data_IF_234628243374
#
_entry.id   IF_234628243374
#
_cell.length_a   1.000
_cell.length_b   1.000
_cell.length_c   1.000
_cell.angle_alpha   90.00
_cell.angle_beta   90.00
_cell.angle_gamma   90.00
#
_symmetry.space_group_name_H-M   'P 1'
#
loop_
_entity.id
_entity.type
_entity.pdbx_description
1 polymer ?
#
# COMPACT_ATOMS: atom_id res chain seq x y z
N UNK A 1 22.92 74.70 -43.52
CA UNK A 1 23.16 74.08 -44.88
C UNK A 1 23.00 72.22 -44.36
N UNK A 2 22.31 72.20 -44.49
CA UNK A 2 21.69 70.50 -45.02
C UNK A 2 22.83 68.85 -45.23
N UNK A 3 22.16 68.01 -44.34
CA UNK A 3 21.07 67.45 -45.06
C UNK A 3 20.56 66.29 -44.10
N UNK A 4 19.30 66.30 -44.22
CA UNK A 4 18.18 64.73 -43.53
C UNK A 4 18.67 63.58 -44.59
N UNK A 5 18.83 62.37 -44.83
CA UNK A 5 18.81 61.49 -44.95
C UNK A 5 18.07 59.96 -44.24
N UNK A 6 16.50 60.06 -44.51
CA UNK A 6 15.81 59.17 -43.93
C UNK A 6 16.26 57.38 -44.27
N UNK A 7 16.08 56.77 -43.11
CA UNK A 7 15.72 55.59 -43.39
C UNK A 7 14.08 54.85 -42.46
N UNK A 8 13.49 54.77 -43.11
CA UNK A 8 12.40 53.82 -43.14
C UNK A 8 12.20 52.95 -44.13
N UNK A 9 11.85 51.66 -43.17
CA UNK A 9 11.83 49.95 -43.98
C UNK A 9 12.37 48.88 -43.48
N UNK A 10 12.21 48.63 -42.52
CA UNK A 10 12.12 46.94 -42.97
C UNK A 10 11.56 46.60 -41.23
N UNK A 11 10.33 46.76 -40.85
CA UNK A 11 10.19 45.92 -39.46
C UNK A 11 8.86 45.29 -40.16
N UNK A 12 8.40 43.63 -40.85
CA UNK A 12 7.67 42.73 -40.71
C UNK A 12 7.68 41.97 -41.43
N UNK A 13 8.42 40.90 -40.93
CA UNK A 13 8.16 39.50 -41.00
C UNK A 13 8.72 38.53 -40.44
N UNK A 14 8.42 38.44 -39.17
CA UNK A 14 8.87 37.22 -37.94
C UNK A 14 7.60 37.31 -36.77
N UNK A 15 6.65 37.72 -37.08
CA UNK A 15 5.77 37.47 -35.85
C UNK A 15 4.72 35.86 -36.53
N UNK A 16 4.94 35.19 -37.03
CA UNK A 16 4.17 34.33 -37.53
C UNK A 16 4.36 32.64 -37.62
N UNK A 17 5.73 32.58 -36.93
CA UNK A 17 6.42 31.17 -37.44
C UNK A 17 6.71 30.17 -35.69
N UNK A 18 6.09 30.93 -34.73
CA UNK A 18 6.36 30.66 -33.39
C UNK A 18 4.88 30.03 -32.78
N UNK A 19 3.47 30.35 -33.58
CA UNK A 19 2.71 29.53 -32.96
C UNK A 19 1.98 28.60 -33.28
N UNK A 20 2.56 27.98 -34.53
CA UNK A 20 2.49 26.96 -35.34
C UNK A 20 2.73 25.65 -34.63
N UNK A 21 4.31 25.48 -33.83
CA UNK A 21 4.71 24.40 -33.34
C UNK A 21 4.43 24.23 -32.00
N UNK A 22 3.51 24.90 -30.92
CA UNK A 22 3.14 24.48 -29.77
C UNK A 22 2.05 23.96 -29.75
N UNK A 23 1.06 23.97 -30.76
CA UNK A 23 -0.24 22.96 -30.94
C UNK A 23 -0.31 21.96 -31.32
N UNK A 24 1.00 21.35 -32.01
CA UNK A 24 1.18 20.18 -32.93
C UNK A 24 2.17 19.56 -31.24
N UNK A 25 2.93 19.86 -30.40
CA UNK A 25 3.10 19.06 -29.35
C UNK A 25 1.98 18.71 -28.34
N UNK A 26 1.14 20.10 -27.86
CA UNK A 26 -0.04 19.84 -27.17
C UNK A 26 -1.16 18.42 -27.25
N UNK A 27 -1.08 18.56 -28.60
CA UNK A 27 -1.89 17.63 -29.26
C UNK A 27 -1.16 16.02 -29.04
N UNK A 28 0.05 15.65 -29.31
CA UNK A 28 0.35 14.56 -28.76
C UNK A 28 0.86 14.07 -27.85
N UNK A 29 1.36 14.83 -26.83
CA UNK A 29 0.90 14.67 -25.45
C UNK A 29 -0.52 14.78 -24.74
N UNK A 30 -1.50 15.05 -25.10
CA UNK A 30 -2.85 14.13 -24.61
C UNK A 30 -3.20 12.79 -25.32
N UNK A 31 -3.32 12.56 -26.56
CA UNK A 31 -2.90 11.16 -27.36
C UNK A 31 -2.10 10.43 -26.67
N UNK A 32 -1.00 10.42 -25.96
CA UNK A 32 -0.15 9.50 -25.52
C UNK A 32 -0.92 9.15 -23.98
N UNK A 33 -1.20 10.37 -23.63
CA UNK A 33 -1.70 10.34 -22.11
C UNK A 33 -3.12 9.54 -22.35
N UNK A 34 -3.80 9.40 -23.11
CA UNK A 34 -4.81 8.38 -23.33
C UNK A 34 -5.03 6.91 -23.17
N UNK A 35 -3.88 7.29 -24.25
CA UNK A 35 -3.20 5.62 -24.27
C UNK A 35 -2.79 5.00 -23.45
N UNK A 36 -2.15 5.67 -22.34
CA UNK A 36 -1.58 4.95 -21.04
C UNK A 36 -2.35 4.56 -19.45
N UNK A 37 -3.53 5.43 -19.63
CA UNK A 37 -4.38 5.31 -18.75
C UNK A 37 -5.23 4.31 -18.75
N UNK A 38 -6.27 4.02 -17.76
CA UNK A 38 -7.39 3.16 -17.65
C UNK A 38 -8.87 4.25 -17.34
N UNK A 39 -9.92 4.09 -17.82
CA UNK A 39 -10.81 4.21 -17.43
C UNK A 39 -11.12 4.70 -15.97
N UNK A 40 -10.64 5.34 -15.06
CA UNK A 40 -10.89 5.64 -13.49
C UNK A 40 -12.33 4.94 -13.48
N UNK A 41 -13.03 4.31 -12.36
CA UNK A 41 -14.08 3.72 -11.70
C UNK A 41 -14.50 4.76 -10.96
N UNK A 42 -16.29 4.97 -11.48
CA UNK A 42 -16.85 5.30 -10.39
C UNK A 42 -16.40 5.31 -8.88
N UNK A 43 -15.99 6.41 -8.00
CA UNK A 43 -15.96 6.44 -6.40
C UNK A 43 -16.86 6.23 -5.72
N UNK A 44 -16.18 4.82 -4.82
CA UNK A 44 -16.94 4.37 -3.63
C UNK A 44 -17.58 5.40 -2.57
N UNK A 45 -17.99 5.80 -2.37
CA UNK A 45 -18.54 7.18 -1.04
C UNK A 45 -18.65 5.84 0.47
N UNK A 46 -20.17 5.05 0.20
CA UNK A 46 -20.64 4.57 1.46
C UNK A 46 -19.93 3.07 1.09
N UNK A 47 -20.07 2.20 2.18
CA UNK A 47 -19.44 0.57 2.72
C UNK A 47 -20.56 0.06 3.53
N UNK A 48 -21.30 -0.72 3.18
CA UNK A 48 -22.64 -1.58 4.42
C UNK A 48 -21.94 -3.32 4.13
N UNK A 49 -21.60 -3.66 5.25
CA UNK A 49 -21.99 -5.00 5.04
C UNK A 49 -21.61 -6.08 6.23
N UNK A 50 -22.62 -6.83 6.18
CA UNK A 50 -21.89 -8.04 7.67
C UNK A 50 -20.62 -8.63 7.77
N UNK A 51 -20.63 -9.87 8.81
CA UNK A 51 -19.49 -10.58 8.75
C UNK A 51 -19.22 -11.60 7.78
N UNK A 52 -18.40 -12.08 7.46
CA UNK A 52 -17.88 -12.99 6.73
C UNK A 52 -18.14 -14.36 7.04
N UNK A 53 -18.52 -14.79 8.36
CA UNK A 53 -18.03 -15.86 9.15
C UNK A 53 -19.65 -15.52 9.87
N UNK A 54 -20.23 -17.37 10.06
CA UNK A 54 -20.98 -17.65 10.78
C UNK A 54 -21.35 -16.91 11.89
N UNK A 55 -22.99 -16.77 12.66
CA UNK A 55 -22.84 -15.74 13.77
C UNK A 55 -22.15 -16.19 14.85
N UNK A 56 -22.45 -17.18 15.15
CA UNK A 56 -22.03 -18.47 16.28
C UNK A 56 -20.39 -18.84 16.52
N UNK A 57 -19.80 -18.44 14.86
CA UNK A 57 -18.31 -18.29 14.97
C UNK A 57 -17.58 -17.89 15.86
N UNK A 58 -17.44 -18.41 16.81
CA UNK A 58 -16.16 -17.37 18.10
C UNK A 58 -15.20 -17.58 17.76
N UNK A 59 -14.24 -18.36 16.85
CA UNK A 59 -13.24 -18.35 16.25
C UNK A 59 -13.04 -17.32 14.68
N UNK A 60 -14.31 -17.05 14.81
CA UNK A 60 -13.88 -15.92 13.10
C UNK A 60 -13.27 -17.14 12.37
N UNK A 61 -13.87 -18.38 12.13
CA UNK A 61 -13.07 -19.79 10.85
C UNK A 61 -13.96 -20.36 10.87
N UNK A 62 -15.05 -20.25 10.57
CA UNK A 62 -16.56 -20.87 9.83
C UNK A 62 -17.02 -19.83 9.08
N UNK A 63 -17.07 -19.91 7.61
CA UNK A 63 -16.98 -18.79 6.64
C UNK A 63 -18.85 -18.96 6.18
N UNK A 64 -19.38 -18.06 6.36
CA UNK A 64 -20.81 -18.04 5.33
C UNK A 64 -20.47 -17.64 4.43
N UNK A 65 -20.99 -18.63 3.55
CA UNK A 65 -20.74 -18.34 1.81
C UNK A 65 -21.71 -17.37 1.25
N UNK A 66 -22.79 -16.92 1.45
CA UNK A 66 -23.38 -16.08 1.20
C UNK A 66 -23.24 -14.61 1.49
N UNK A 67 -22.74 -14.82 3.04
CA UNK A 67 -21.81 -13.32 3.45
C UNK A 67 -20.91 -12.60 2.45
N UNK A 68 -19.79 -14.29 2.87
CA UNK A 68 -18.24 -14.37 1.96
C UNK A 68 -18.57 -13.70 0.88
N UNK A 69 -19.84 -13.96 -0.40
CA UNK A 69 -20.11 -13.42 -1.53
C UNK A 69 -20.06 -12.35 -1.19
N UNK A 70 -21.26 -11.46 -0.63
CA UNK A 70 -21.83 -10.47 -0.32
C UNK A 70 -20.57 -9.15 0.00
N UNK A 71 -19.41 -9.53 0.85
CA UNK A 71 -17.90 -8.52 0.98
C UNK A 71 -17.57 -8.86 -0.18
N UNK A 72 -17.52 -9.57 -0.75
CA UNK A 72 -16.43 -10.07 -1.62
C UNK A 72 -17.13 -8.85 -3.04
N UNK A 73 -18.38 -8.61 -3.13
CA UNK A 73 -19.10 -7.84 -4.17
C UNK A 73 -19.41 -6.68 -3.58
N UNK A 74 -19.42 -6.33 -2.28
CA UNK A 74 -19.20 -5.24 -1.93
C UNK A 74 -17.76 -4.19 -2.30
N UNK A 75 -16.52 -5.46 -2.37
CA UNK A 75 -15.08 -4.31 -1.95
C UNK A 75 -14.65 -4.70 -3.31
N UNK A 76 -15.22 -5.41 -3.97
CA UNK A 76 -14.87 -5.58 -5.56
C UNK A 76 -14.19 -4.44 -6.64
N UNK A 77 -14.96 -3.47 -6.30
CA UNK A 77 -15.14 -2.16 -7.14
C UNK A 77 -13.30 -1.19 -6.71
N UNK A 78 -13.69 -1.36 -4.95
CA UNK A 78 -12.31 -1.03 -4.42
C UNK A 78 -10.98 -1.76 -5.01
N UNK A 79 -10.97 -3.21 -4.93
CA UNK A 79 -10.26 -3.68 -4.96
C UNK A 79 -9.44 -4.24 -6.52
N UNK A 80 -10.65 -3.57 -7.47
CA UNK A 80 -10.00 -3.05 -8.99
C UNK A 80 -9.38 -2.44 -9.55
N UNK A 81 -9.93 -1.12 -8.24
CA UNK A 81 -9.44 0.05 -8.53
C UNK A 81 -8.23 0.08 -8.22
N UNK A 82 -7.73 -0.52 -7.06
CA UNK A 82 -5.98 -0.68 -6.54
C UNK A 82 -5.33 -1.74 -7.53
N UNK A 83 -5.85 -2.39 -7.96
CA UNK A 83 -5.25 -3.60 -8.96
C UNK A 83 -4.96 -2.98 -10.19
N UNK A 84 -5.95 -1.71 -10.40
CA UNK A 84 -5.65 -1.42 -11.79
C UNK A 84 -4.63 -0.21 -11.81
N UNK A 85 -4.31 0.74 -10.67
CA UNK A 85 -3.73 1.65 -10.02
C UNK A 85 -1.93 1.14 -10.18
N UNK A 86 -2.02 -0.96 -9.64
CA UNK A 86 -0.90 -1.47 -9.14
C UNK A 86 -0.17 -1.57 -10.24
N UNK A 87 -0.99 -1.73 -11.26
CA UNK A 87 -0.47 -2.25 -12.63
C UNK A 87 0.50 -0.87 -13.05
N UNK A 88 -0.42 0.32 -13.60
CA UNK A 88 0.27 1.35 -14.04
C UNK A 88 1.25 1.28 -13.48
N UNK A 89 1.18 1.74 -12.08
CA UNK A 89 3.05 1.50 -11.14
C UNK A 89 3.69 0.75 -11.82
N UNK A 90 3.52 -0.99 -11.50
CA UNK A 90 4.49 -1.54 -12.42
C UNK A 90 4.89 -1.22 -13.90
N UNK A 91 4.32 -0.67 -14.28
CA UNK A 91 4.61 -0.38 -16.02
C UNK A 91 5.51 0.81 -16.14
N UNK A 92 5.24 1.93 -15.00
CA UNK A 92 5.95 3.16 -14.50
C UNK A 92 7.57 2.41 -14.19
N UNK A 93 7.59 1.57 -13.51
CA UNK A 93 8.65 1.56 -12.78
C UNK A 93 9.62 1.06 -13.67
N UNK A 94 9.25 0.12 -14.98
CA UNK A 94 9.87 -0.93 -15.98
C UNK A 94 9.87 -0.14 -17.21
N UNK A 95 9.65 1.10 -17.17
CA UNK A 95 9.24 2.39 -18.48
C UNK A 95 10.83 2.98 -18.11
N UNK A 96 11.54 2.55 -19.41
CA UNK A 96 12.78 3.81 -19.86
C UNK A 96 12.68 5.07 -19.97
N UNK A 97 11.80 5.42 -20.83
CA UNK A 97 11.36 6.37 -21.28
C UNK A 97 10.69 7.44 -20.63
N UNK A 98 10.86 8.40 -20.17
CA UNK A 98 10.76 9.45 -18.88
C UNK A 98 9.37 10.00 -19.09
N UNK A 99 9.31 10.52 -20.55
CA UNK A 99 8.07 11.19 -20.69
C UNK A 99 6.95 10.07 -20.67
N UNK A 100 6.69 8.74 -21.37
CA UNK A 100 5.77 7.82 -20.83
C UNK A 100 5.65 7.33 -19.29
N UNK A 101 6.72 7.52 -18.84
CA UNK A 101 6.82 6.87 -17.38
C UNK A 101 6.11 8.17 -16.37
N UNK A 102 5.99 9.16 -16.79
CA UNK A 102 5.76 10.11 -16.28
C UNK A 102 3.94 10.22 -16.48
N UNK A 103 4.04 9.48 -17.32
CA UNK A 103 2.34 10.00 -17.90
C UNK A 103 1.40 8.71 -17.40
N UNK A 104 2.38 7.80 -17.29
CA UNK A 104 1.52 6.37 -15.53
C UNK A 104 1.63 6.64 -14.64
N UNK A 105 2.67 7.69 -14.90
CA UNK A 105 2.22 8.35 -12.95
C UNK A 105 1.27 9.06 -13.07
N UNK A 106 1.36 9.82 -14.33
CA UNK A 106 -0.08 11.10 -13.93
C UNK A 106 -1.19 10.64 -13.86
N UNK A 107 -1.20 9.00 -14.70
CA UNK A 107 -2.49 8.49 -14.72
C UNK A 107 -2.82 7.63 -13.27
N UNK A 108 -2.06 7.53 -12.26
CA UNK A 108 -2.08 7.29 -11.31
C UNK A 108 -2.75 8.60 -10.07
N UNK A 109 -2.30 9.37 -9.94
CA UNK A 109 -2.36 10.74 -9.14
C UNK A 109 -3.54 11.20 -9.87
N UNK A 110 -3.92 11.47 -11.28
CA UNK A 110 -5.07 11.68 -11.61
C UNK A 110 -6.71 10.64 -11.47
N UNK A 111 -6.39 9.44 -11.23
CA UNK A 111 -7.23 8.68 -10.74
C UNK A 111 -7.93 8.77 -9.28
N UNK A 112 -6.59 8.80 -8.04
CA UNK A 112 -6.89 9.03 -7.36
C UNK A 112 -7.10 10.12 -6.66
N UNK A 113 -6.86 11.20 -7.76
CA UNK A 113 -7.63 12.98 -7.08
C UNK A 113 -9.15 12.54 -7.68
N UNK A 114 -9.35 11.70 -8.55
CA UNK A 114 -11.14 11.83 -8.82
C UNK A 114 -11.66 10.90 -7.71
N UNK A 115 -11.04 10.11 -7.27
CA UNK A 115 -11.70 9.52 -5.85
C UNK A 115 -11.50 10.30 -4.47
N UNK A 116 -10.47 10.91 -4.36
CA UNK A 116 -10.30 12.21 -3.44
C UNK A 116 -11.88 13.39 -3.61
N UNK A 117 -11.82 13.35 -4.93
CA UNK A 117 -12.55 15.15 -4.41
C UNK A 117 -13.70 14.42 -4.33
N UNK A 118 -14.14 13.35 -4.69
CA UNK A 118 -15.47 12.90 -4.14
C UNK A 118 -15.61 12.54 -2.78
N UNK A 119 -14.94 12.81 -1.95
CA UNK A 119 -14.57 12.43 -0.66
C UNK A 119 -14.97 10.26 -0.65
N UNK A 120 -14.15 9.50 -1.28
CA UNK A 120 -14.11 8.00 -1.59
C UNK A 120 -14.30 8.13 -0.07
N UNK A 121 -14.98 6.78 0.34
CA UNK A 121 -14.62 6.08 1.65
C UNK A 121 -15.05 6.26 2.91
N UNK A 122 -15.78 7.50 2.64
CA UNK A 122 -16.33 8.22 3.52
C UNK A 122 -17.29 8.29 4.59
N UNK A 123 -18.06 7.10 4.12
CA UNK A 123 -19.75 6.43 4.53
C UNK A 123 -19.26 4.96 4.95
N UNK A 124 -18.28 4.99 6.03
CA UNK A 124 -18.55 3.57 6.67
C UNK A 124 -19.26 3.01 7.47
N UNK A 125 -20.56 2.78 7.01
CA UNK A 125 -22.23 2.42 8.10
C UNK A 125 -21.99 0.84 8.84
N UNK A 126 -20.60 0.42 8.57
CA UNK A 126 -21.03 -1.23 9.54
C UNK A 126 -19.50 -1.33 10.21
N UNK A 127 -19.63 -1.79 11.12
CA UNK A 127 -18.27 -2.09 11.91
C UNK A 127 -17.55 -2.91 11.07
N UNK A 128 -18.14 -3.95 10.07
CA UNK A 128 -16.37 -4.89 9.12
C UNK A 128 -16.10 -3.77 7.57
N UNK A 129 -17.25 -2.83 7.47
CA UNK A 129 -16.81 -1.82 6.51
C UNK A 129 -15.50 -1.17 7.20
N UNK A 130 -15.56 -0.79 8.26
CA UNK A 130 -14.43 0.02 9.20
C UNK A 130 -13.41 -0.63 9.12
N UNK A 131 -13.32 -1.81 9.74
CA UNK A 131 -12.30 -2.86 9.47
C UNK A 131 -11.84 -3.58 8.31
N UNK A 132 -12.39 -3.13 7.41
CA UNK A 132 -11.84 -3.57 6.22
C UNK A 132 -11.10 -2.31 5.07
N UNK A 133 -11.55 -1.40 5.24
CA UNK A 133 -11.08 0.07 4.44
C UNK A 133 -9.66 -0.03 4.80
N UNK A 134 -9.28 0.15 5.79
CA UNK A 134 -7.71 0.01 6.24
C UNK A 134 -6.84 -0.48 5.08
N UNK A 135 -6.90 -1.87 4.75
CA UNK A 135 -5.97 -2.28 3.60
C UNK A 135 -6.25 -1.88 2.77
N UNK A 136 -7.06 -0.92 2.13
CA UNK A 136 -7.28 -0.47 0.88
C UNK A 136 -6.66 1.12 0.99
N UNK A 137 -6.71 2.06 1.97
CA UNK A 137 -6.27 3.30 2.24
C UNK A 137 -4.89 2.95 2.34
N UNK A 138 -4.24 2.37 2.78
CA UNK A 138 -2.67 1.78 3.00
C UNK A 138 -2.33 1.26 1.48
N UNK A 139 -3.08 0.66 0.51
CA UNK A 139 -2.38 0.28 -1.08
C UNK A 139 -2.59 1.58 -1.66
N UNK A 140 -4.01 2.30 -1.48
CA UNK A 140 -4.23 3.78 -2.11
C UNK A 140 -2.97 4.71 -2.08
N UNK A 141 -2.50 4.62 -0.94
CA UNK A 141 -1.25 6.04 -0.03
C UNK A 141 0.02 5.62 -0.43
N UNK A 142 0.20 4.21 -0.64
CA UNK A 142 1.53 3.71 -1.00
C UNK A 142 1.24 3.94 -2.55
N UNK A 143 1.10 3.40 -3.60
CA UNK A 143 0.83 3.91 -4.81
C UNK A 143 0.62 5.32 -5.00
N UNK A 144 -0.01 5.93 -4.31
CA UNK A 144 0.12 7.48 -4.35
C UNK A 144 1.50 8.31 -4.32
N UNK A 145 2.00 7.48 -2.99
CA UNK A 145 3.85 7.52 -2.91
C UNK A 145 4.63 7.69 -3.89
N UNK A 146 4.87 6.34 -4.68
CA UNK A 146 5.36 5.82 -5.37
C UNK A 146 5.40 6.88 -6.77
N UNK A 147 4.53 7.30 -7.32
CA UNK A 147 4.06 8.38 -8.09
C UNK A 147 3.86 9.47 -8.11
N UNK A 148 3.45 10.34 -7.20
CA UNK A 148 3.47 11.80 -7.16
C UNK A 148 4.50 12.66 -6.79
N UNK A 149 5.87 12.52 -6.47
CA UNK A 149 6.88 13.10 -6.34
C UNK A 149 7.55 13.37 -8.26
N UNK A 150 7.44 12.27 -8.90
CA UNK A 150 7.44 12.22 -10.47
C UNK A 150 6.87 13.16 -11.32
N UNK A 151 5.74 14.10 -11.19
CA UNK A 151 5.11 14.56 -11.84
C UNK A 151 5.03 16.15 -11.91
N UNK A 152 5.24 16.76 -12.47
CA UNK A 152 5.50 18.32 -12.30
C UNK A 152 4.54 18.87 -12.22
N UNK A 153 3.99 19.74 -11.34
CA UNK A 153 2.88 20.66 -11.59
C UNK A 153 1.25 20.28 -10.94
N UNK A 154 1.29 19.24 -10.35
CA UNK A 154 0.17 18.47 -9.62
C UNK A 154 -0.53 19.09 -8.31
N UNK A 155 0.56 20.35 -7.94
CA UNK A 155 0.35 20.64 -6.15
C UNK A 155 -1.06 21.03 -5.82
N UNK A 156 -2.01 21.50 -6.70
CA UNK A 156 -3.42 21.43 -6.32
C UNK A 156 -4.02 19.88 -6.03
N UNK A 157 -3.78 19.10 -6.83
CA UNK A 157 -4.39 17.67 -6.86
C UNK A 157 -3.50 17.16 -5.39
N UNK A 158 -2.37 17.00 -5.37
CA UNK A 158 -1.29 16.52 -4.34
C UNK A 158 -2.01 17.20 -3.29
N UNK A 159 -2.49 18.08 -2.70
CA UNK A 159 -3.11 19.07 -1.76
C UNK A 159 -4.87 18.16 -1.22
N UNK A 160 -5.20 18.28 -2.73
CA UNK A 160 -6.74 17.53 -2.50
C UNK A 160 -6.50 15.63 -2.05
N UNK A 161 -5.41 15.00 -2.52
CA UNK A 161 -5.66 13.85 -2.54
C UNK A 161 -5.12 13.47 -0.46
N UNK A 162 -4.15 14.38 -0.24
CA UNK A 162 -3.02 14.66 1.00
C UNK A 162 -4.05 14.73 2.41
N UNK A 163 -4.84 15.64 2.00
CA UNK A 163 -6.25 16.16 2.72
C UNK A 163 -7.26 15.12 3.20
N UNK A 164 -7.91 14.23 1.68
CA UNK A 164 -8.53 12.83 1.88
C UNK A 164 -8.06 12.20 2.76
N UNK A 165 -6.68 11.31 2.41
CA UNK A 165 -5.77 10.35 2.58
C UNK A 165 -5.52 10.57 4.62
N UNK A 166 -5.49 12.06 4.49
CA UNK A 166 -5.42 12.12 6.05
C UNK A 166 -6.45 12.22 6.98
N UNK A 167 -7.99 12.30 6.25
CA UNK A 167 -9.03 12.50 6.57
C UNK A 167 -9.41 10.79 7.49
N UNK A 168 -9.22 10.28 6.38
CA UNK A 168 -9.40 8.57 6.07
C UNK A 168 -8.56 7.74 7.45
N UNK A 169 -7.23 8.28 7.38
CA UNK A 169 -6.02 7.79 8.19
C UNK A 169 -6.78 8.42 9.92
N UNK A 170 -7.06 9.54 10.08
CA UNK A 170 -7.76 9.92 11.59
C UNK A 170 -9.33 9.20 12.16
N UNK A 171 -9.77 8.71 10.83
CA UNK A 171 -11.28 8.07 11.58
C UNK A 171 -10.75 6.89 11.51
N UNK A 172 -9.45 6.17 10.40
CA UNK A 172 -9.12 4.81 10.87
C UNK A 172 -8.70 4.79 12.92
N UNK A 173 -7.71 5.78 13.05
CA UNK A 173 -7.03 5.88 14.45
C UNK A 173 -8.10 5.88 15.30
N UNK A 174 -9.23 6.92 15.41
CA UNK A 174 -10.58 6.69 15.68
C UNK A 174 -11.23 5.50 16.53
N UNK A 175 -11.18 5.11 15.26
CA UNK A 175 -12.37 3.26 15.32
C UNK A 175 -11.44 2.89 15.97
N UNK A 176 -9.50 2.86 15.81
CA UNK A 176 -8.99 1.46 16.46
C UNK A 176 -9.03 1.93 17.85
N UNK A 177 -9.36 2.98 18.53
CA UNK A 177 -8.63 3.50 19.88
C UNK A 177 -10.35 3.19 20.36
N UNK A 178 -11.62 3.65 19.91
CA UNK A 178 -12.74 3.73 20.39
C UNK A 178 -13.55 2.69 19.58
N UNK A 179 -13.50 1.54 18.99
CA UNK A 179 -14.92 1.89 18.13
C UNK A 179 -14.14 -0.40 18.81
N UNK A 180 -13.06 0.00 18.04
CA UNK A 180 -12.64 -1.42 18.04
C UNK A 180 -12.68 -2.83 18.83
N UNK A 181 -13.32 -3.83 19.20
CA UNK A 181 -13.08 -4.78 19.91
C UNK A 181 -11.61 -4.95 20.23
N UNK A 182 -11.22 -5.30 21.91
CA UNK A 182 -9.99 -5.92 22.27
C UNK A 182 -9.43 -6.93 21.14
N UNK A 183 -10.03 -7.51 20.29
CA UNK A 183 -9.01 -8.93 19.31
C UNK A 183 -9.04 -8.18 17.83
N UNK A 184 -9.74 -7.17 17.84
CA UNK A 184 -9.50 -6.42 16.47
C UNK A 184 -8.51 -5.42 16.61
N UNK A 185 -8.50 -4.75 17.84
CA UNK A 185 -7.65 -3.48 17.83
C UNK A 185 -5.99 -4.03 18.39
N UNK A 186 -6.13 -5.68 17.93
CA UNK A 186 -4.30 -6.16 18.20
C UNK A 186 -3.99 -6.94 17.25
N UNK A 187 -4.76 -7.32 16.63
CA UNK A 187 -4.49 -8.66 15.40
C UNK A 187 -4.20 -8.23 14.22
N UNK A 188 -4.21 -8.53 13.41
CA UNK A 188 -4.04 -8.48 11.17
C UNK A 188 -4.91 -7.29 11.07
N UNK A 189 -6.16 -7.07 11.54
CA UNK A 189 -6.14 -6.06 11.65
C UNK A 189 -5.74 -4.42 11.94
N UNK A 190 -4.80 -4.67 12.99
CA UNK A 190 -4.56 -3.95 13.53
C UNK A 190 -3.15 -3.13 13.12
N UNK A 191 -2.45 -4.45 12.25
CA UNK A 191 -1.75 -4.38 11.29
C UNK A 191 -1.69 -3.36 10.21
N UNK A 192 -2.91 -3.77 9.48
CA UNK A 192 -3.63 -3.15 8.10
C UNK A 192 -3.87 -1.63 8.80
N UNK A 193 -4.43 -1.36 9.72
CA UNK A 193 -4.17 -0.06 10.10
C UNK A 193 -2.99 0.64 10.41
N UNK A 194 -1.96 0.38 11.19
CA UNK A 194 -1.00 0.56 11.08
C UNK A 194 -0.27 1.15 9.78
N UNK A 195 -0.49 -0.09 8.58
CA UNK A 195 0.27 0.59 7.20
C UNK A 195 -0.70 1.34 7.17
N UNK A 196 -1.73 1.83 6.82
CA UNK A 196 -2.46 2.96 6.56
C UNK A 196 -2.48 4.03 6.96
N UNK A 197 -2.13 4.05 8.31
CA UNK A 197 -1.76 5.13 9.42
C UNK A 197 -0.31 5.91 8.96
N UNK A 198 0.58 4.91 8.87
CA UNK A 198 1.99 5.36 8.99
C UNK A 198 2.38 6.12 7.83
N UNK A 199 2.20 5.41 6.58
CA UNK A 199 1.94 5.52 5.13
C UNK A 199 1.96 7.33 4.57
N UNK A 200 0.49 7.77 5.40
CA UNK A 200 -0.66 8.71 5.56
C UNK A 200 -0.13 9.88 6.26
N UNK A 201 0.81 9.37 7.27
CA UNK A 201 1.61 9.89 8.33
C UNK A 201 2.76 10.42 7.49
N UNK A 202 3.56 9.98 6.76
CA UNK A 202 4.54 10.04 6.03
C UNK A 202 4.34 10.90 5.33
N UNK A 203 3.15 10.54 3.93
CA UNK A 203 2.78 11.51 3.05
C UNK A 203 2.32 13.03 2.95
N UNK A 204 1.46 12.99 4.70
CA UNK A 204 1.30 14.50 5.50
C UNK A 204 2.72 15.01 5.89
N UNK A 205 3.75 14.44 6.61
CA UNK A 205 4.24 14.79 7.82
C UNK A 205 3.77 14.69 8.93
N UNK A 206 2.60 14.25 9.06
CA UNK A 206 2.09 14.12 10.04
C UNK A 206 2.32 12.94 11.17
N UNK A 207 3.62 13.33 12.27
CA UNK A 207 4.49 12.34 13.34
C UNK A 207 3.56 12.03 14.11
N UNK A 208 2.43 12.21 14.81
CA UNK A 208 1.31 11.97 15.09
C UNK A 208 0.93 10.43 15.29
N UNK A 209 0.35 10.59 13.52
CA UNK A 209 0.20 9.65 12.69
C UNK A 209 1.24 8.30 12.38
N UNK A 210 2.24 8.79 12.25
CA UNK A 210 3.62 7.58 12.37
C UNK A 210 3.59 7.32 13.32
N UNK A 211 3.90 7.68 14.34
CA UNK A 211 3.71 7.11 16.03
C UNK A 211 3.07 6.62 16.70
N UNK A 212 1.80 7.03 15.93
CA UNK A 212 0.87 5.68 16.08
C UNK A 212 1.28 4.40 15.38
N UNK A 213 1.46 4.54 14.14
CA UNK A 213 1.75 3.48 13.59
C UNK A 213 3.05 2.67 14.14
N UNK A 214 4.12 3.29 14.32
CA UNK A 214 5.14 2.75 15.31
C UNK A 214 4.73 2.15 16.69
N UNK A 215 3.93 2.11 17.45
CA UNK A 215 3.17 1.85 18.86
C UNK A 215 2.48 0.79 18.82
N UNK A 216 1.53 0.91 17.16
CA UNK A 216 1.04 -0.54 16.62
C UNK A 216 1.66 -1.63 16.34
N UNK A 217 2.92 -1.33 15.45
CA UNK A 217 4.08 -2.73 15.30
C UNK A 217 4.66 -2.92 16.31
N UNK A 218 4.96 -2.28 16.92
CA UNK A 218 5.83 -2.66 18.22
C UNK A 218 4.78 -3.57 19.29
N UNK A 219 4.04 -3.18 19.30
CA UNK A 219 2.62 -4.21 20.37
C UNK A 219 2.28 -5.15 19.36
N UNK A 220 2.54 -5.42 18.50
CA UNK A 220 1.94 -6.62 17.60
C UNK A 220 3.61 -7.65 17.67
N UNK A 221 4.68 -7.01 17.46
CA UNK A 221 6.22 -8.00 17.31
C UNK A 221 6.48 -7.89 18.98
N UNK A 222 6.27 -7.39 20.09
CA UNK A 222 5.89 -7.26 21.28
C UNK A 222 5.48 -8.69 21.87
N UNK A 223 4.24 -8.76 21.60
CA UNK A 223 2.97 -9.80 21.76
C UNK A 223 3.28 -11.20 20.99
N UNK A 224 4.28 -11.11 20.06
CA UNK A 224 4.58 -12.43 19.35
C UNK A 224 5.31 -13.63 20.33
N UNK A 225 4.79 -14.52 20.21
CA UNK A 225 5.36 -15.87 20.82
C UNK A 225 7.05 -15.90 20.99
N UNK A 226 7.15 -16.68 21.42
CA UNK A 226 8.76 -17.21 21.39
C UNK A 226 9.18 -17.89 20.42
N UNK A 227 8.81 -18.63 19.55
CA UNK A 227 9.07 -19.13 18.60
C UNK A 227 8.53 -17.79 17.48
N UNK A 228 7.45 -17.11 17.33
CA UNK A 228 7.09 -16.35 16.11
C UNK A 228 5.99 -16.43 15.86
N UNK A 229 5.19 -16.96 16.29
CA UNK A 229 3.95 -16.81 16.26
C UNK A 229 3.08 -16.04 16.66
N UNK A 230 1.62 -15.68 15.95
CA UNK A 230 1.22 -14.94 16.72
C UNK A 230 -0.34 -15.27 17.54
N UNK A 231 -0.29 -14.79 18.97
CA UNK A 231 -1.35 -16.10 19.97
C UNK A 231 -2.99 -15.85 18.77
N UNK A 232 -3.10 -14.46 18.29
CA UNK A 232 -4.35 -13.95 18.06
C UNK A 232 -4.90 -14.46 16.81
N UNK A 233 -3.68 -15.12 15.91
CA UNK A 233 -3.79 -15.66 14.73
C UNK A 233 -4.05 -17.28 14.97
N UNK A 234 -2.77 -17.68 15.94
CA UNK A 234 -2.96 -18.83 15.99
C UNK A 234 -4.55 -19.90 16.50
N UNK A 235 -5.22 -18.39 17.17
CA UNK A 235 -6.49 -19.20 17.26
C UNK A 235 -7.73 -18.86 16.72
N UNK A 236 -7.09 -18.52 15.49
CA UNK A 236 -8.09 -18.82 13.87
C UNK A 236 -8.03 -20.36 12.96
N UNK A 237 -7.85 -21.29 14.08
CA UNK A 237 -7.92 -22.62 13.93
C UNK A 237 -7.65 -22.89 12.48
N UNK A 238 -8.50 -23.29 11.33
CA UNK A 238 -7.71 -23.79 10.25
C UNK A 238 -7.27 -22.69 8.72
N UNK A 239 -7.82 -21.05 9.63
CA UNK A 239 -7.52 -20.13 8.87
C UNK A 239 -5.44 -19.50 9.62
N UNK A 240 -5.28 -20.47 11.08
CA UNK A 240 -4.26 -19.57 12.25
C UNK A 240 -3.34 -19.31 10.58
N UNK A 241 -2.54 -20.16 9.77
CA UNK A 241 -1.28 -19.71 8.80
C UNK A 241 -1.86 -18.58 8.20
N UNK A 242 -3.04 -18.70 7.64
CA UNK A 242 -3.31 -17.70 6.41
C UNK A 242 -3.39 -16.00 6.95
N UNK A 243 -4.14 -16.63 8.61
CA UNK A 243 -4.00 -15.13 9.02
C UNK A 243 -2.89 -14.25 9.55
N UNK A 244 -1.78 -15.14 9.92
CA UNK A 244 -0.25 -15.20 10.31
C UNK A 244 0.53 -14.65 9.21
N UNK A 245 0.47 -15.25 7.89
CA UNK A 245 0.24 -14.86 6.82
C UNK A 245 0.02 -13.11 6.12
N UNK A 246 -1.40 -12.82 6.98
CA UNK A 246 -2.41 -11.82 6.37
C UNK A 246 -1.60 -10.48 7.56
N UNK A 247 -1.09 -11.05 8.63
CA UNK A 247 -0.36 -9.49 9.31
C UNK A 247 0.94 -9.62 9.43
N UNK A 248 1.42 -10.52 8.97
CA UNK A 248 3.10 -10.20 8.57
C UNK A 248 3.14 -9.11 7.49
N UNK A 249 1.81 -9.49 6.07
CA UNK A 249 2.01 -8.52 4.81
C UNK A 249 2.13 -7.20 5.41
N UNK A 250 1.50 -6.35 6.13
CA UNK A 250 1.24 -5.26 6.63
C UNK A 250 1.96 -4.82 7.68
N UNK A 251 2.60 -5.46 8.26
CA UNK A 251 3.28 -5.24 9.74
C UNK A 251 4.86 -5.09 8.59
N UNK A 252 5.25 -6.02 8.21
CA UNK A 252 6.42 -5.94 7.77
C UNK A 252 6.85 -4.62 6.96
N UNK A 253 5.75 -4.64 6.25
CA UNK A 253 5.96 -3.26 4.91
C UNK A 253 5.76 -1.88 5.41
N UNK A 254 5.11 -1.90 6.74
CA UNK A 254 5.00 -1.02 8.07
C UNK A 254 6.01 -0.52 8.34
N UNK A 255 6.86 -1.36 8.86
CA UNK A 255 8.40 -1.25 9.40
C UNK A 255 9.23 -0.83 8.28
N UNK A 256 8.65 -1.01 6.83
CA UNK A 256 10.23 -0.83 6.51
C UNK A 256 9.43 0.55 6.08
N UNK A 257 8.57 0.77 5.52
CA UNK A 257 7.91 2.48 5.15
C UNK A 257 8.49 3.66 6.34
N UNK A 258 8.08 3.26 7.19
CA UNK A 258 8.33 3.93 9.00
C UNK A 258 9.91 4.28 8.33
N UNK A 259 10.72 3.07 8.44
CA UNK A 259 12.65 3.48 8.61
C UNK A 259 13.19 3.75 7.24
N UNK A 260 12.30 3.63 6.30
CA UNK A 260 12.98 4.20 5.17
C UNK A 260 12.66 5.59 4.95
N UNK A 261 11.42 6.59 5.88
CA UNK A 261 11.40 7.51 5.96
C UNK A 261 12.06 8.23 7.38
N UNK A 262 12.56 7.26 7.75
CA UNK A 262 13.52 7.87 8.92
C UNK A 262 12.85 8.15 10.06
N UNK A 263 12.13 6.93 11.01
CA UNK A 263 11.15 6.87 12.06
C UNK A 263 11.44 5.27 12.62
N UNK A 264 12.55 4.56 11.49
CA UNK A 264 12.57 3.52 12.55
C UNK A 264 12.86 3.28 14.40
N UNK A 265 12.91 2.33 14.62
CA UNK A 265 13.25 1.84 15.94
C UNK A 265 14.77 0.28 15.83
N UNK A 266 15.56 0.69 16.61
CA UNK A 266 16.53 -0.46 16.72
C UNK A 266 16.69 -1.79 17.11
N UNK A 267 17.67 -2.48 16.84
CA UNK A 267 17.65 -3.59 16.68
C UNK A 267 17.07 -4.74 17.16
N UNK A 268 16.98 -4.47 18.68
CA UNK A 268 16.06 -5.41 19.46
C UNK A 268 14.67 -6.00 18.81
N UNK A 269 13.90 -5.12 17.63
CA UNK A 269 12.30 -5.95 17.71
C UNK A 269 12.62 -6.18 16.49
N UNK A 270 13.57 -6.01 15.25
CA UNK A 270 13.98 -6.44 14.20
C UNK A 270 14.36 -8.23 14.39
N UNK A 271 15.19 -8.01 15.64
CA UNK A 271 15.06 -9.63 16.17
C UNK A 271 13.86 -11.04 16.22
N UNK A 272 13.24 -9.94 17.08
CA UNK A 272 11.72 -10.72 17.11
C UNK A 272 11.26 -10.65 15.43
N UNK A 273 11.15 -9.47 14.84
CA UNK A 273 10.54 -9.51 13.22
C UNK A 273 11.68 -10.76 12.46
N UNK A 274 12.39 -11.25 12.60
CA UNK A 274 13.27 -12.06 11.86
C UNK A 274 12.47 -13.46 12.64
N UNK A 275 12.12 -13.74 13.98
CA UNK A 275 11.54 -14.76 14.33
C UNK A 275 10.41 -14.74 14.06
N UNK A 276 9.53 -13.90 14.08
CA UNK A 276 7.93 -14.10 13.37
C UNK A 276 8.15 -14.25 11.62
N UNK A 277 9.12 -14.01 11.09
CA UNK A 277 8.81 -14.02 9.31
C UNK A 277 9.63 -15.58 9.23
N UNK A 278 10.83 -16.30 10.35
CA UNK A 278 11.35 -17.71 10.40
C UNK A 278 10.03 -18.35 9.83
N UNK A 279 9.25 -18.28 11.75
CA UNK A 279 8.52 -19.15 11.96
C UNK A 279 7.37 -18.86 10.77
N UNK A 280 6.97 -18.04 10.02
CA UNK A 280 6.17 -17.79 8.85
C UNK A 280 6.35 -18.66 7.35
N UNK A 281 7.74 -18.86 7.07
CA UNK A 281 7.85 -19.11 6.15
C UNK A 281 8.21 -20.83 6.40
N UNK A 282 8.73 -20.97 7.52
CA UNK A 282 9.12 -22.61 7.94
C UNK A 282 7.56 -23.22 7.88
N UNK A 283 6.42 -22.31 8.43
CA UNK A 283 4.98 -23.07 8.10
C UNK A 283 4.40 -23.10 6.84
N UNK A 284 4.70 -21.85 5.83
CA UNK A 284 3.99 -22.20 4.63
C UNK A 284 4.84 -23.27 3.87
N UNK A 285 6.22 -23.75 4.11
CA UNK A 285 6.47 -24.95 3.77
C UNK A 285 5.76 -26.21 4.38
N UNK A 286 5.98 -26.24 5.65
CA UNK A 286 5.02 -27.45 6.56
C UNK A 286 3.74 -26.72 7.14
N UNK A 287 2.56 -26.69 6.76
CA UNK A 287 1.58 -26.47 7.70
C UNK A 287 1.43 -27.35 9.11
N UNK A 288 1.75 -28.26 8.95
CA UNK A 288 1.62 -29.50 9.89
C UNK A 288 2.69 -28.30 11.44
N UNK A 289 3.21 -27.33 11.23
CA UNK A 289 3.46 -26.71 12.79
C UNK A 289 2.46 -25.81 12.85
N UNK A 290 1.55 -25.60 12.51
CA UNK A 290 0.81 -24.64 13.29
C UNK A 290 -0.47 -25.31 13.40
N UNK A 291 -0.86 -26.25 12.69
CA UNK A 291 -1.57 -27.72 12.99
C UNK A 291 -0.95 -28.56 14.33
N UNK A 292 -0.32 -28.87 15.00
CA UNK A 292 0.59 -28.64 16.07
C UNK A 292 0.49 -28.24 17.47
N UNK A 293 -0.12 -26.61 16.90
CA UNK A 293 -0.35 -25.59 17.69
C UNK A 293 -1.45 -25.59 18.33
N UNK A 294 -2.28 -25.51 17.15
CA UNK A 294 -4.03 -25.89 17.59
C UNK A 294 -4.65 -26.65 17.18
N UNK A 295 -4.00 -28.14 16.74
CA UNK A 295 -4.93 -28.89 16.65
C UNK A 295 -5.59 -29.47 15.22
N UNK A 296 -5.76 -27.88 13.92
CA UNK A 296 -6.39 -27.97 13.21
C UNK A 296 -5.48 -28.12 11.90
N UNK A 297 -5.66 -28.89 10.99
CA UNK A 297 -5.26 -28.62 9.67
C UNK A 297 -5.51 -27.17 9.13
N UNK A 298 -4.37 -26.71 8.28
CA UNK A 298 -4.49 -25.42 7.73
C UNK A 298 -4.95 -25.87 6.61
N UNK A 299 -5.58 -24.24 5.65
CA UNK A 299 -6.35 -24.14 4.60
C UNK A 299 -5.09 -23.69 3.36
N UNK A 300 -3.71 -22.95 4.04
CA UNK A 300 -2.97 -22.57 3.37
C UNK A 300 -2.27 -24.22 2.79
N UNK A 301 -2.16 -24.06 1.24
CA UNK A 301 -1.44 -24.97 1.00
C UNK A 301 0.06 -24.88 0.63
N UNK A 302 0.99 -26.22 0.90
CA UNK A 302 2.58 -26.31 1.57
C UNK A 302 3.01 -25.55 0.23
N UNK A 303 4.22 -25.19 0.42
CA UNK A 303 5.47 -24.48 -0.50
C UNK A 303 5.59 -22.70 -0.78
N UNK A 304 6.05 -22.19 -0.89
CA UNK A 304 6.12 -20.88 -1.42
C UNK A 304 5.82 -20.75 -2.44
N UNK A 305 5.68 -21.64 -3.60
CA UNK A 305 5.02 -21.19 -5.40
C UNK A 305 3.44 -21.03 -4.75
N UNK A 306 3.31 -21.71 -3.93
CA UNK A 306 1.62 -21.93 -3.94
C UNK A 306 1.37 -20.49 -3.06
N UNK A 307 1.72 -19.75 -2.95
CA UNK A 307 1.36 -18.53 -1.56
C UNK A 307 2.44 -17.23 -2.35
N UNK A 308 2.82 -16.80 -3.12
CA UNK A 308 3.28 -15.78 -3.94
C UNK A 308 3.32 -14.75 -3.06
N UNK A 309 1.72 -14.54 -3.21
CA UNK A 309 0.95 -13.27 -2.83
C UNK A 309 1.09 -12.83 -1.83
N UNK A 310 0.72 -14.05 -0.78
CA UNK A 310 0.80 -13.97 0.69
C UNK A 310 2.16 -13.72 1.29
N UNK A 311 3.33 -14.35 1.07
CA UNK A 311 4.51 -13.69 0.90
C UNK A 311 5.43 -12.83 0.36
N UNK A 312 5.05 -11.89 0.01
CA UNK A 312 5.48 -10.94 -1.10
C UNK A 312 5.82 -10.09 -0.31
N UNK A 313 5.19 -9.91 1.41
CA UNK A 313 6.56 -8.84 2.11
C UNK A 313 7.68 -9.37 2.49
N UNK A 314 8.20 -10.41 1.93
CA UNK A 314 9.57 -11.07 2.22
C UNK A 314 10.47 -9.90 1.56
N UNK A 315 9.93 -9.19 0.52
CA UNK A 315 11.02 -7.77 0.24
C UNK A 315 11.19 -7.11 0.02
N UNK A 316 9.86 -6.23 1.47
CA UNK A 316 10.36 -5.12 2.16
C UNK A 316 11.49 -5.73 3.56
N UNK A 317 11.01 -7.24 3.70
CA UNK A 317 11.58 -7.47 4.91
C UNK A 317 13.22 -7.88 4.88
N UNK A 318 13.52 -8.24 3.56
CA UNK A 318 15.07 -8.35 3.27
C UNK A 318 15.52 -7.41 2.84
N UNK A 319 14.58 -5.82 2.77
CA UNK A 319 15.56 -4.88 2.55
C UNK A 319 15.39 -3.87 3.86
N UNK A 320 14.97 -4.40 4.77
CA UNK A 320 15.14 -3.82 6.16
C UNK A 320 15.79 -4.92 7.13
N UNK A 321 15.64 -6.06 7.25
CA UNK A 321 16.76 -7.14 8.07
C UNK A 321 18.14 -7.39 7.26
N UNK A 322 18.42 -7.09 5.82
CA UNK A 322 19.48 -7.80 5.63
C UNK A 322 19.66 -9.27 5.41
N UNK A 323 18.23 -9.42 5.71
CA UNK A 323 18.39 -11.46 5.92
C UNK A 323 19.05 -12.46 4.56
N UNK A 324 20.11 -12.30 3.96
CA UNK A 324 20.39 -13.10 3.25
C UNK A 324 20.13 -14.39 3.16
N UNK A 325 19.97 -15.03 4.22
CA UNK A 325 19.73 -16.55 4.00
C UNK A 325 18.08 -16.64 3.49
N UNK A 326 17.40 -15.96 3.97
CA UNK A 326 15.72 -15.74 3.90
C UNK A 326 16.18 -15.24 2.57
N UNK A 327 16.22 -14.53 1.74
CA UNK A 327 16.54 -13.93 0.53
C UNK A 327 16.52 -15.33 -0.93
N UNK A 328 18.04 -16.25 0.11
CA UNK A 328 17.83 -16.98 -0.90
C UNK A 328 16.85 -18.37 -1.27
N UNK A 329 16.27 -18.30 0.30
CA UNK A 329 14.86 -19.13 -0.14
C UNK A 329 13.84 -19.04 -1.23
N UNK A 330 13.54 -17.60 -1.22
CA UNK A 330 12.38 -16.94 -2.21
C UNK A 330 13.20 -16.66 -3.48
N UNK A 331 14.26 -16.00 -3.62
CA UNK A 331 14.64 -15.57 -5.55
C UNK A 331 14.36 -15.88 -6.26
N UNK A 332 14.17 -17.66 -5.99
CA UNK A 332 13.63 -18.09 -7.41
C UNK A 332 12.48 -18.08 -7.88
N UNK A 333 11.90 -17.29 -6.89
CA UNK A 333 9.54 -17.29 -7.15
C UNK A 333 9.82 -15.93 -7.70
N UNK A 334 10.90 -14.73 -7.34
CA UNK A 334 10.31 -13.12 -8.33
C UNK A 334 10.17 -13.53 -9.96
N UNK A 335 9.17 -12.52 -9.71
CA UNK A 335 8.77 -11.48 -9.26
C UNK A 335 7.38 -11.46 -8.34
N UNK A 336 7.74 -11.00 -7.27
CA UNK A 336 6.70 -11.05 -5.95
C UNK A 336 5.86 -9.91 -5.77
N UNK A 337 4.42 -10.36 -5.66
CA UNK A 337 3.74 -9.19 -6.08
C UNK A 337 2.48 -9.21 -5.25
N UNK A 338 1.96 -8.51 -4.05
CA UNK A 338 0.22 -7.99 -3.66
C UNK A 338 0.07 -6.52 -3.72
N UNK A 339 -0.82 -6.18 -4.13
CA UNK A 339 -1.58 -5.13 -4.74
C UNK A 339 -1.84 -4.25 -3.54
N UNK A 340 -2.17 -4.78 -2.56
CA UNK A 340 -2.62 -3.91 -0.69
C UNK A 340 -1.26 -3.35 -0.71
N UNK A 341 -0.12 -3.60 -0.63
CA UNK A 341 1.35 -3.62 -0.63
C UNK A 341 1.74 -2.51 -1.58
N UNK A 342 1.88 -2.45 -2.69
CA UNK A 342 2.09 -1.49 -3.90
C UNK A 342 2.40 -1.91 -4.88
N UNK A 343 1.72 -3.27 -5.25
CA UNK A 343 1.91 -4.20 -6.25
C UNK A 343 3.09 -4.64 -6.56
N UNK A 344 3.80 -4.71 -7.38
CA UNK A 344 5.19 -5.23 -7.76
C UNK A 344 6.35 -5.42 -6.82
N UNK A 345 6.52 -5.99 -5.62
CA UNK A 345 7.35 -5.72 -4.17
C UNK A 345 8.53 -6.12 -4.67
N UNK A 346 8.83 -6.95 -5.87
CA UNK A 346 10.13 -7.20 -6.06
C UNK A 346 11.12 -5.66 -6.81
N UNK A 347 10.25 -5.15 -7.62
CA UNK A 347 10.60 -3.68 -8.47
C UNK A 347 11.23 -2.90 -7.24
N UNK A 348 9.99 -3.04 -6.46
CA UNK A 348 9.74 -1.75 -5.50
C UNK A 348 10.45 -1.61 -4.59
N UNK A 349 11.17 -2.91 -4.32
CA UNK A 349 12.47 -2.84 -3.08
C UNK A 349 13.43 -3.52 -3.58
N UNK A 350 13.33 -3.34 -5.06
CA UNK A 350 15.08 -3.62 -6.02
C UNK A 350 15.88 -2.58 -5.60
N UNK A 351 16.99 -3.75 -4.79
CA UNK A 351 18.51 -2.78 -4.53
C UNK A 351 18.35 -1.80 -3.31
N UNK A 352 16.79 -1.89 -2.85
CA UNK A 352 17.08 -0.85 -1.36
C UNK A 352 17.32 -1.58 -0.20
N UNK A 353 18.37 -0.93 0.17
CA UNK A 353 18.92 -0.96 1.60
C UNK A 353 18.10 -0.26 2.45
N UNK A 354 17.48 -0.04 3.69
CA UNK A 354 16.65 0.32 4.48
C UNK A 354 17.17 0.60 6.28
N UNK A 355 18.16 1.38 6.53
CA UNK A 355 18.04 1.50 7.78
C UNK A 355 17.10 2.09 8.65
N UNK A 356 16.73 1.25 9.38
CA UNK A 356 15.99 1.36 11.02
C UNK A 356 16.55 1.93 12.19
N UNK A 357 17.80 2.65 11.85
CA UNK A 357 18.54 3.46 12.76
C UNK A 357 17.90 4.82 13.10
N UNK A 358 17.31 5.27 13.57
CA UNK A 358 17.03 6.43 14.64
C UNK A 358 18.27 7.34 14.07
N UNK A 359 18.19 8.25 12.79
CA UNK A 359 18.88 9.14 12.81
C UNK A 359 19.01 10.47 13.95
N UNK A 360 19.71 10.58 15.16
CA UNK A 360 19.71 11.46 16.13
C UNK A 360 19.81 12.77 15.00
N UNK A 361 18.78 13.18 14.43
CA UNK A 361 19.33 14.47 14.31
C UNK A 361 19.17 15.93 15.22
N UNK A 362 20.32 16.02 15.60
CA UNK A 362 20.88 16.64 16.61
C UNK A 362 20.14 18.39 16.16
#
# INVERSE_FOLDING_TARGET
MANRTRWTLKRHVAASLLTLTAALTSTSFAKAADETCFKTPTPVISLGFGSRYEADSKTRSDIDEESDAAVTKALKPIDQFIQNLAKIVSKAESEKDVATRRAYQRCVVDSIYAWAKADALSDMRTFNAKLSVPSRIGGLAILYAESRDQVPGLHDRERVIEKWLQKRAQEIVYFFENEATKGASRNNLRAWASLAVGEVGVLNRDRGLVEWSILSNDNMITNADSDGSLPLEMNRQRYALHYQLHAMAPLVTSVARNCEAGYGKGGADLDKLKKMARFSITAVKDPKIVQKINGKSQTVKPGLKNNLSAIAWLEPYVSVTNDLEMEKEFASFRPMSNTKLGGNLTKLYDDRRISCTISVQN
#
